data_IF_942944432503
#
_entry.id   IF_942944432503
#
_cell.length_a   1.000
_cell.length_b   1.000
_cell.length_c   1.000
_cell.angle_alpha   90.00
_cell.angle_beta   90.00
_cell.angle_gamma   90.00
#
_symmetry.space_group_name_H-M   'P 1'
#
loop_
_entity.id
_entity.type
_entity.pdbx_description
1 polymer ?
#
# COMPACT_ATOMS: atom_id res chain seq x y z
N UNK A 1 -28.41 36.24 20.17
CA UNK A 1 -27.94 36.51 19.11
C UNK A 1 -26.61 35.89 20.33
N UNK A 2 -26.18 34.86 19.93
CA UNK A 2 -25.00 34.54 20.35
C UNK A 2 -23.41 35.17 19.86
N UNK A 3 -22.95 35.81 21.15
CA UNK A 3 -21.78 36.56 20.62
C UNK A 3 -20.89 35.37 20.35
N UNK A 4 -20.51 35.42 19.14
CA UNK A 4 -19.03 34.54 18.65
C UNK A 4 -17.61 35.57 19.52
N UNK A 5 -17.01 34.88 20.35
CA UNK A 5 -16.06 35.42 21.25
C UNK A 5 -14.76 36.09 19.71
N UNK A 6 -14.44 37.40 19.53
CA UNK A 6 -13.45 37.63 18.91
C UNK A 6 -12.41 37.03 19.28
N UNK A 7 -11.45 35.95 18.41
CA UNK A 7 -10.35 35.49 18.41
C UNK A 7 -9.27 36.43 18.04
N UNK A 8 -8.22 37.20 19.01
CA UNK A 8 -7.38 38.06 18.63
C UNK A 8 -6.32 37.38 18.48
N UNK A 9 -6.13 37.02 17.24
CA UNK A 9 -5.04 36.56 16.01
C UNK A 9 -3.42 37.18 17.04
N UNK A 10 -3.59 38.00 16.95
CA UNK A 10 -1.93 38.41 17.48
C UNK A 10 -1.87 38.01 18.61
N UNK A 11 -2.27 37.76 19.85
CA UNK A 11 -2.28 37.10 21.22
C UNK A 11 -2.12 35.90 21.10
N UNK A 12 -2.70 35.23 20.37
CA UNK A 12 -2.76 33.91 19.87
C UNK A 12 -1.25 33.22 19.47
N UNK A 13 -1.08 34.40 18.53
CA UNK A 13 0.20 34.37 17.78
C UNK A 13 1.18 34.38 18.82
N UNK A 14 1.70 34.66 20.30
CA UNK A 14 2.60 35.35 20.85
C UNK A 14 2.68 34.31 21.76
N UNK A 15 1.68 33.42 22.23
CA UNK A 15 1.45 32.31 22.88
C UNK A 15 1.93 31.03 22.45
N UNK A 16 2.42 30.81 21.14
CA UNK A 16 2.39 29.64 20.45
C UNK A 16 4.06 30.05 20.00
N UNK A 17 4.84 30.79 19.73
CA UNK A 17 6.22 30.89 19.55
C UNK A 17 7.11 30.34 21.08
N UNK A 18 7.87 29.44 20.31
CA UNK A 18 8.90 29.11 21.16
C UNK A 18 9.66 30.40 21.45
N UNK A 19 9.91 30.41 22.98
CA UNK A 19 11.16 31.58 23.25
C UNK A 19 12.59 31.44 22.23
N UNK A 20 12.95 33.08 22.12
CA UNK A 20 14.05 33.40 21.43
C UNK A 20 15.13 32.96 22.72
N UNK A 21 16.46 32.14 22.45
CA UNK A 21 17.00 31.81 20.99
C UNK A 21 16.96 30.88 20.90
N UNK A 22 15.99 29.65 21.44
CA UNK A 22 16.09 28.28 21.37
C UNK A 22 15.12 28.09 20.03
N UNK A 23 14.30 28.89 19.69
CA UNK A 23 13.45 29.01 18.39
C UNK A 23 14.46 28.79 17.14
N UNK A 24 15.68 29.92 16.95
CA UNK A 24 16.65 30.06 16.31
C UNK A 24 17.42 29.19 16.03
N UNK A 25 18.01 28.05 17.55
CA UNK A 25 18.72 26.98 17.41
C UNK A 25 18.47 25.93 16.69
N UNK A 26 16.90 25.82 16.94
CA UNK A 26 16.60 24.40 16.22
C UNK A 26 16.48 24.41 14.95
N UNK A 27 15.52 25.49 14.69
CA UNK A 27 15.58 26.04 13.44
C UNK A 27 16.87 25.75 12.32
N UNK A 28 17.95 26.25 13.04
CA UNK A 28 19.73 25.95 12.65
C UNK A 28 19.63 24.28 12.37
N UNK A 29 19.93 23.72 13.51
CA UNK A 29 19.85 22.60 13.19
C UNK A 29 18.67 21.48 12.16
N UNK A 30 17.48 21.84 12.47
CA UNK A 30 16.71 21.52 11.32
C UNK A 30 16.86 22.26 9.49
N UNK A 31 17.58 22.60 9.70
CA UNK A 31 17.82 23.59 8.50
C UNK A 31 19.10 22.49 7.74
N UNK A 32 20.39 22.61 8.71
CA UNK A 32 21.34 21.59 8.18
C UNK A 32 21.14 20.51 8.19
N UNK A 33 19.92 19.86 8.79
CA UNK A 33 20.00 18.31 8.51
C UNK A 33 19.01 18.71 7.54
N UNK A 34 18.13 19.20 6.87
CA UNK A 34 17.76 19.21 5.43
C UNK A 34 18.58 19.75 4.35
N UNK A 35 19.13 20.34 4.61
CA UNK A 35 20.24 21.07 3.40
C UNK A 35 20.82 19.95 2.81
N UNK A 36 21.68 19.09 3.65
CA UNK A 36 22.49 17.89 3.12
C UNK A 36 21.50 17.16 1.73
N UNK A 37 20.54 16.08 2.04
CA UNK A 37 19.76 15.56 1.28
C UNK A 37 19.94 16.26 -0.51
N UNK A 38 19.08 17.65 0.18
CA UNK A 38 18.72 18.78 -0.80
C UNK A 38 20.04 19.25 -1.86
N UNK A 39 21.07 19.33 -0.94
CA UNK A 39 22.53 19.37 -1.47
C UNK A 39 22.83 18.69 -2.82
N UNK A 40 22.45 17.54 -2.05
CA UNK A 40 23.27 16.40 -2.99
C UNK A 40 21.87 16.50 -3.99
N UNK A 41 20.98 16.15 -4.32
CA UNK A 41 20.08 16.44 -5.56
C UNK A 41 19.94 17.61 -6.03
N UNK A 42 20.53 18.53 -5.78
CA UNK A 42 20.52 19.73 -6.67
C UNK A 42 22.13 19.53 -7.00
N UNK A 43 23.35 19.19 -6.89
CA UNK A 43 24.27 19.38 -7.36
C UNK A 43 25.06 18.14 -8.69
N UNK A 44 23.87 17.58 -8.33
CA UNK A 44 23.78 16.34 -9.22
C UNK A 44 23.34 16.59 -10.40
N UNK A 45 22.33 17.62 -10.68
CA UNK A 45 21.29 17.46 -11.94
C UNK A 45 21.56 19.60 -11.93
N UNK A 46 22.53 20.33 -11.06
CA UNK A 46 23.06 21.30 -11.62
C UNK A 46 24.20 20.89 -12.93
N UNK A 47 24.59 22.19 -13.57
CA UNK A 47 25.55 21.90 -14.33
C UNK A 47 26.70 22.22 -13.37
N UNK A 48 28.01 21.29 -13.68
CA UNK A 48 29.11 21.87 -13.24
C UNK A 48 29.92 22.81 -13.65
N UNK A 49 30.03 24.38 -12.68
CA UNK A 49 30.84 25.23 -13.05
C UNK A 49 32.53 25.17 -13.18
N UNK A 50 32.87 24.15 -12.28
CA UNK A 50 34.42 23.86 -11.51
C UNK A 50 34.99 25.44 -11.55
N UNK A 51 34.68 26.03 -10.42
CA UNK A 51 35.07 26.81 -9.91
C UNK A 51 36.46 26.71 -9.51
N UNK A 52 37.90 27.41 -9.30
CA UNK A 52 39.13 27.29 -8.74
C UNK A 52 38.63 26.74 -7.08
N UNK A 53 38.97 25.66 -6.72
CA UNK A 53 38.95 25.05 -5.28
C UNK A 53 36.99 24.76 -4.65
N UNK A 54 36.73 24.09 -5.98
CA UNK A 54 34.94 23.80 -5.99
C UNK A 54 34.19 25.27 -5.31
N UNK A 55 34.75 26.25 -5.19
CA UNK A 55 34.03 27.16 -4.52
C UNK A 55 32.59 27.45 -5.01
N UNK A 56 32.11 26.92 -6.38
CA UNK A 56 30.82 26.78 -6.80
C UNK A 56 29.84 26.09 -5.80
N UNK A 57 30.27 24.54 -5.42
CA UNK A 57 29.94 23.88 -4.45
C UNK A 57 29.56 24.30 -2.96
N UNK A 58 30.17 25.28 -2.74
CA UNK A 58 30.42 26.31 -1.58
C UNK A 58 29.35 26.80 -1.16
N UNK A 59 29.19 27.92 -2.16
CA UNK A 59 28.40 28.84 -2.12
C UNK A 59 26.69 28.37 -2.62
N UNK A 60 26.78 27.21 -3.50
CA UNK A 60 25.33 26.48 -3.70
C UNK A 60 25.07 25.81 -2.14
N UNK A 61 25.51 25.56 -1.36
CA UNK A 61 25.42 25.12 -0.20
C UNK A 61 25.09 26.07 1.03
N UNK A 62 25.86 27.48 0.87
CA UNK A 62 25.49 28.36 1.92
C UNK A 62 24.17 29.09 0.91
N UNK A 63 24.15 28.77 -0.03
CA UNK A 63 22.89 29.33 -0.43
C UNK A 63 21.50 28.84 -0.25
N UNK A 64 21.85 27.25 -0.68
CA UNK A 64 20.85 26.71 0.12
C UNK A 64 19.87 26.60 1.08
N UNK A 65 21.31 26.31 2.31
CA UNK A 65 21.05 26.67 3.43
C UNK A 65 20.73 28.12 4.08
N UNK A 66 20.90 28.99 3.06
CA UNK A 66 20.18 30.08 3.94
C UNK A 66 18.28 30.05 3.30
N UNK A 67 18.41 29.83 2.26
CA UNK A 67 16.89 29.79 1.60
C UNK A 67 16.15 28.81 2.65
N UNK A 68 16.64 27.46 2.76
CA UNK A 68 15.87 26.66 3.73
C UNK A 68 15.64 27.16 5.03
N UNK A 69 16.85 27.54 5.99
CA UNK A 69 16.56 28.71 7.07
C UNK A 69 15.68 29.38 7.60
N UNK A 70 15.74 30.54 6.00
CA UNK A 70 14.64 31.73 5.98
C UNK A 70 13.61 31.15 5.40
N UNK A 71 13.23 30.18 4.88
CA UNK A 71 11.89 29.06 4.78
C UNK A 71 10.99 28.88 6.15
N UNK A 72 12.52 28.30 6.60
CA UNK A 72 11.93 27.31 7.91
C UNK A 72 11.49 28.46 9.33
N UNK A 73 12.13 29.62 9.22
CA UNK A 73 12.09 30.37 10.07
C UNK A 73 10.45 31.61 9.36
N UNK A 74 10.26 31.78 8.42
CA UNK A 74 9.15 32.02 7.59
C UNK A 74 7.97 31.43 8.29
N UNK A 75 8.16 29.83 8.23
CA UNK A 75 7.03 28.81 8.33
C UNK A 75 6.75 28.51 9.86
N UNK A 76 7.71 29.09 10.69
CA UNK A 76 7.99 28.37 12.03
C UNK A 76 6.62 28.26 13.02
N UNK A 77 5.19 29.36 12.63
CA UNK A 77 4.06 29.31 13.46
C UNK A 77 3.57 28.38 12.56
N UNK A 78 3.31 28.48 11.59
CA UNK A 78 2.54 27.24 11.06
C UNK A 78 3.35 25.81 11.01
N UNK A 79 4.44 25.54 11.09
CA UNK A 79 5.21 23.97 11.59
C UNK A 79 4.69 23.85 13.02
N UNK A 80 4.52 24.94 13.55
CA UNK A 80 4.27 24.29 14.95
C UNK A 80 2.38 24.30 15.21
N UNK A 81 1.69 24.72 14.45
CA UNK A 81 0.17 24.78 14.33
C UNK A 81 -0.19 23.14 13.68
N UNK A 82 0.62 23.28 12.58
CA UNK A 82 0.94 21.51 11.98
C UNK A 82 0.92 20.12 12.77
N UNK A 83 2.07 20.44 13.92
CA UNK A 83 2.62 19.22 14.68
C UNK A 83 1.34 19.26 15.47
N UNK A 84 1.49 20.48 16.24
CA UNK A 84 0.22 20.65 17.45
C UNK A 84 -1.14 19.77 16.77
N UNK A 85 -1.90 20.38 15.84
CA UNK A 85 -3.09 19.34 14.98
C UNK A 85 -2.72 18.16 15.00
N UNK A 86 -1.60 17.81 14.37
CA UNK A 86 -1.16 16.44 13.87
C UNK A 86 -1.23 15.48 15.37
N UNK A 87 -0.61 16.11 16.20
CA UNK A 87 -0.84 15.33 17.92
C UNK A 87 -2.19 15.56 18.08
N UNK A 88 -3.07 16.62 18.30
CA UNK A 88 -4.00 16.19 18.50
C UNK A 88 -5.14 15.33 17.67
N UNK A 89 -4.90 15.38 16.43
CA UNK A 89 -5.24 14.02 15.40
C UNK A 89 -4.81 12.06 16.16
N UNK A 90 -4.26 12.43 16.60
CA UNK A 90 -3.25 11.20 17.51
C UNK A 90 -4.14 10.66 18.58
N UNK A 91 -4.21 11.89 19.09
CA UNK A 91 -4.53 11.56 20.67
C UNK A 91 -6.05 11.41 20.42
N UNK A 92 -6.67 11.88 19.66
CA UNK A 92 -8.32 11.70 19.26
C UNK A 92 -7.94 10.36 18.65
N UNK A 93 -7.42 10.11 17.46
CA UNK A 93 -7.44 8.64 16.91
C UNK A 93 -6.79 7.65 18.43
N UNK A 94 -6.08 7.45 19.19
CA UNK A 94 -5.70 6.43 20.23
C UNK A 94 -6.95 6.19 21.17
N UNK A 95 -7.74 7.11 21.57
CA UNK A 95 -8.76 7.52 22.51
C UNK A 95 -9.65 6.79 21.64
N UNK A 96 -10.20 7.27 20.68
CA UNK A 96 -11.62 6.35 20.00
C UNK A 96 -11.38 4.78 19.16
N UNK A 97 -10.11 4.67 19.41
CA UNK A 97 -9.64 3.80 18.47
C UNK A 97 -9.61 3.62 16.65
N UNK A 98 -9.02 4.83 16.33
CA UNK A 98 -8.79 5.32 15.07
C UNK A 98 -7.06 4.81 15.37
N UNK A 99 -6.56 5.29 13.56
CA UNK A 99 -5.41 5.62 14.22
C UNK A 99 -4.64 6.70 14.92
N UNK A 100 -3.61 5.79 15.41
CA UNK A 100 -3.44 6.87 16.84
C UNK A 100 -1.39 6.38 17.00
N UNK A 101 -1.42 6.33 18.56
CA UNK A 101 0.35 6.64 18.88
C UNK A 101 0.31 5.01 18.64
N UNK A 102 -0.15 4.01 19.02
CA UNK A 102 0.37 2.51 18.87
C UNK A 102 0.37 2.22 17.61
N UNK A 103 -0.37 2.73 16.40
CA UNK A 103 -0.28 2.20 14.94
C UNK A 103 0.86 3.21 14.42
N UNK A 104 1.50 4.29 14.85
CA UNK A 104 2.43 4.65 14.73
C UNK A 104 3.79 4.34 14.80
N UNK A 105 3.87 3.35 16.38
CA UNK A 105 4.83 2.90 16.76
C UNK A 105 4.90 1.41 16.18
N UNK A 106 3.85 0.80 15.55
CA UNK A 106 3.36 -0.48 15.12
C UNK A 106 4.12 -0.28 14.07
N UNK A 107 3.87 0.74 12.85
CA UNK A 107 4.30 1.31 11.52
C UNK A 107 5.96 1.87 11.35
N UNK A 108 6.97 2.14 12.62
CA UNK A 108 7.67 2.17 12.84
C UNK A 108 8.41 1.51 13.20
N UNK A 109 8.01 0.29 14.07
CA UNK A 109 8.77 -0.72 14.50
C UNK A 109 8.39 -1.80 13.12
N UNK A 110 7.74 -1.41 12.33
CA UNK A 110 7.28 -2.73 11.18
C UNK A 110 8.86 -2.39 9.73
N UNK A 111 8.37 -0.81 9.60
CA UNK A 111 9.34 -0.16 9.23
C UNK A 111 11.20 -0.31 9.43
N UNK A 112 11.49 -0.55 10.51
CA UNK A 112 12.85 -0.84 10.97
C UNK A 112 12.99 -2.08 10.73
N UNK A 113 12.19 -3.13 10.68
CA UNK A 113 12.37 -4.66 10.64
C UNK A 113 12.01 -4.82 9.25
N UNK A 114 11.72 -4.29 7.92
CA UNK A 114 11.53 -4.78 7.13
C UNK A 114 13.13 -3.83 6.59
N UNK A 115 13.33 -3.15 6.94
CA UNK A 115 15.08 -2.05 6.33
C UNK A 115 15.86 -3.47 6.75
N UNK A 116 15.80 -3.88 7.76
CA UNK A 116 16.98 -4.97 8.98
C UNK A 116 17.14 -5.71 7.70
N UNK A 117 16.46 -6.54 7.02
CA UNK A 117 16.37 -7.68 6.64
C UNK A 117 16.30 -7.88 4.60
N UNK A 118 16.88 -6.29 4.58
CA UNK A 118 16.56 -6.03 3.39
C UNK A 118 18.31 -5.09 2.74
N UNK A 119 18.60 -5.78 1.72
CA UNK A 119 20.06 -5.12 0.97
C UNK A 119 19.87 -3.73 0.49
N UNK A 120 19.12 -3.38 0.39
CA UNK A 120 18.61 -2.33 -0.17
C UNK A 120 17.54 -1.23 0.52
N UNK A 121 17.97 -0.50 1.99
CA UNK A 121 16.96 -0.44 2.74
C UNK A 121 15.77 1.20 2.31
N UNK A 122 16.91 1.66 1.35
CA UNK A 122 16.59 3.08 0.51
C UNK A 122 14.99 2.67 -0.41
N UNK A 123 14.79 1.71 -0.72
CA UNK A 123 13.95 0.95 -1.98
C UNK A 123 12.40 0.94 -0.95
N UNK A 124 12.50 0.41 0.12
CA UNK A 124 11.41 0.10 0.71
C UNK A 124 10.55 1.45 1.13
N UNK A 125 11.27 2.57 1.61
CA UNK A 125 11.32 4.33 1.48
C UNK A 125 10.34 4.68 0.48
N UNK A 126 11.20 4.68 -0.60
CA UNK A 126 10.90 5.04 -1.96
C UNK A 126 9.41 4.06 -2.30
N UNK A 127 9.54 2.62 -1.90
CA UNK A 127 7.90 1.96 -2.52
C UNK A 127 6.84 2.41 -1.82
N UNK A 128 7.41 2.45 -0.22
CA UNK A 128 6.04 2.82 0.51
C UNK A 128 5.51 4.68 0.03
N UNK A 129 6.41 5.56 -0.34
CA UNK A 129 6.25 6.88 -0.45
C UNK A 129 5.57 6.90 -2.19
N UNK A 130 5.74 5.59 -3.25
CA UNK A 130 5.27 5.58 -4.21
C UNK A 130 4.08 5.05 -4.38
N UNK A 131 3.08 6.57 -4.90
CA UNK A 131 1.18 5.85 -4.79
C UNK A 131 1.23 4.69 -5.71
N UNK A 132 0.36 3.65 -4.95
CA UNK A 132 -0.18 2.95 -5.94
C UNK A 132 -0.54 3.22 -7.03
N UNK A 133 -0.37 2.99 -8.44
CA UNK A 133 -0.74 3.06 -9.09
C UNK A 133 -1.68 2.77 -9.86
N UNK A 134 -2.53 4.36 -10.62
CA UNK A 134 -4.18 4.27 -10.32
C UNK A 134 -4.91 4.64 -9.42
N UNK A 135 -4.72 4.21 -8.07
CA UNK A 135 -5.02 4.04 -6.77
C UNK A 135 -6.60 3.83 -6.79
N UNK A 136 -6.77 5.16 -7.20
CA UNK A 136 -8.39 5.78 -7.10
C UNK A 136 -9.63 5.40 -8.33
N UNK A 137 -8.89 5.13 -9.28
CA UNK A 137 -9.48 4.60 -10.50
C UNK A 137 -9.96 2.80 -10.38
N UNK A 138 -8.95 2.13 -9.72
CA UNK A 138 -8.86 0.74 -9.06
C UNK A 138 -9.79 0.73 -8.13
N UNK A 139 -9.70 1.64 -6.67
CA UNK A 139 -11.02 1.34 -5.74
C UNK A 139 -11.96 1.34 -6.52
N UNK A 140 -12.50 2.26 -7.26
CA UNK A 140 -13.68 2.49 -8.15
C UNK A 140 -13.85 1.40 -8.96
N UNK A 141 -13.09 0.60 -9.44
CA UNK A 141 -13.11 -0.18 -10.52
C UNK A 141 -13.87 -1.51 -9.64
N UNK A 142 -13.35 -1.86 -8.45
CA UNK A 142 -13.57 -3.20 -7.80
C UNK A 142 -15.22 -2.85 -7.43
N UNK A 143 -16.22 -2.43 -7.16
CA UNK A 143 -17.65 -2.51 -7.06
C UNK A 143 -18.08 -3.55 -6.38
N UNK A 144 -17.48 -4.19 -5.50
CA UNK A 144 -17.92 -5.36 -4.62
C UNK A 144 -19.00 -5.16 -4.28
N UNK A 145 -19.75 -4.43 -4.17
CA UNK A 145 -21.43 -4.53 -3.23
C UNK A 145 -21.92 -4.61 -5.09
N UNK A 146 -21.41 -4.52 -6.06
CA UNK A 146 -22.12 -4.45 -7.10
C UNK A 146 -23.19 -5.76 -7.30
N UNK A 147 -24.14 -5.88 -7.74
CA UNK A 147 -25.14 -7.21 -7.71
C UNK A 147 -24.37 -8.46 -9.08
N UNK A 148 -23.97 -7.91 -9.90
CA UNK A 148 -23.47 -8.97 -11.01
C UNK A 148 -22.27 -9.45 -10.63
N UNK A 149 -21.22 -8.93 -9.70
CA UNK A 149 -19.51 -9.28 -9.07
C UNK A 149 -20.77 -10.03 -8.16
N UNK A 150 -21.04 -9.71 -7.35
CA UNK A 150 -21.76 -10.58 -6.27
C UNK A 150 -22.60 -11.85 -6.32
N UNK A 151 -23.54 -12.09 -7.68
CA UNK A 151 -24.07 -12.93 -8.16
C UNK A 151 -23.24 -14.17 -8.56
N UNK A 152 -22.07 -13.47 -9.36
CA UNK A 152 -20.88 -14.40 -9.84
C UNK A 152 -20.58 -14.92 -9.23
N UNK A 153 -19.79 -14.08 -7.75
CA UNK A 153 -19.09 -14.57 -6.66
C UNK A 153 -20.08 -15.80 -5.93
N UNK A 154 -21.64 -16.03 -5.78
CA UNK A 154 -22.26 -16.64 -5.30
C UNK A 154 -22.10 -17.83 -6.41
N UNK A 155 -22.22 -17.87 -7.29
CA UNK A 155 -22.29 -18.44 -8.52
C UNK A 155 -21.43 -19.58 -8.93
N UNK A 156 -20.19 -18.92 -8.62
CA UNK A 156 -18.73 -19.63 -8.50
C UNK A 156 -18.54 -20.64 -7.11
N UNK A 157 -19.01 -20.33 -6.28
CA UNK A 157 -19.15 -21.48 -4.77
C UNK A 157 -20.41 -22.04 -4.58
N UNK A 158 -21.12 -21.81 -5.90
CA UNK A 158 -22.29 -23.35 -5.90
C UNK A 158 -21.64 -24.29 -7.05
N UNK A 159 -20.93 -23.76 -8.22
CA UNK A 159 -20.40 -24.49 -9.10
C UNK A 159 -19.09 -25.51 -8.85
N UNK A 160 -18.40 -24.88 -7.82
CA UNK A 160 -16.98 -25.47 -7.34
C UNK A 160 -16.90 -25.62 -5.83
N UNK A 161 -16.63 -26.58 -5.28
CA UNK A 161 -16.52 -26.74 -3.87
C UNK A 161 -17.31 -26.85 -2.90
N UNK A 162 -18.76 -26.87 -3.42
CA UNK A 162 -19.36 -26.66 -2.33
C UNK A 162 -20.32 -27.88 -1.52
N UNK A 163 -19.76 -28.90 -1.67
CA UNK A 163 -19.83 -30.21 -1.36
C UNK A 163 -18.83 -30.58 -0.25
N UNK A 164 -17.75 -29.75 0.03
CA UNK A 164 -16.79 -30.08 0.82
C UNK A 164 -16.88 -29.92 3.04
N UNK A 165 -17.36 -31.10 3.20
CA UNK A 165 -16.92 -31.14 4.41
C UNK A 165 -16.01 -31.23 5.51
N UNK A 166 -16.33 -30.61 7.05
CA UNK A 166 -15.29 -30.83 8.02
C UNK A 166 -14.26 -30.24 7.90
N UNK A 167 -14.65 -28.79 7.41
CA UNK A 167 -13.62 -27.25 7.04
C UNK A 167 -14.59 -26.15 7.53
N UNK A 168 -15.29 -26.28 8.69
CA UNK A 168 -15.95 -24.81 9.00
C UNK A 168 -15.20 -23.80 8.89
N UNK A 169 -14.17 -23.99 9.79
CA UNK A 169 -12.89 -22.90 9.90
C UNK A 169 -12.66 -22.03 8.78
N UNK A 170 -12.61 -22.94 7.74
CA UNK A 170 -11.62 -22.23 6.32
C UNK A 170 -12.79 -22.13 5.22
N UNK A 171 -14.60 -22.18 5.63
CA UNK A 171 -15.16 -22.03 4.70
C UNK A 171 -15.27 -21.42 3.69
N UNK A 172 -14.75 -19.95 4.42
CA UNK A 172 -14.83 -18.64 3.10
C UNK A 172 -13.78 -18.77 2.58
N UNK A 173 -12.63 -19.10 2.77
CA UNK A 173 -11.32 -19.51 1.70
C UNK A 173 -11.53 -21.02 1.09
N UNK A 174 -12.55 -21.53 1.22
CA UNK A 174 -12.90 -22.41 0.47
C UNK A 174 -13.67 -21.81 -0.49
N UNK A 175 -14.78 -21.33 -0.02
CA UNK A 175 -15.35 -20.27 -1.10
C UNK A 175 -14.63 -19.08 -2.64
N UNK A 176 -13.65 -18.53 -1.66
CA UNK A 176 -12.68 -18.02 -2.53
C UNK A 176 -11.91 -18.70 -3.42
N UNK A 177 -11.19 -19.73 -2.97
CA UNK A 177 -10.94 -20.80 -3.92
C UNK A 177 -11.49 -21.60 -4.86
N UNK A 178 -12.85 -21.65 -4.90
CA UNK A 178 -14.00 -21.67 -5.64
C UNK A 178 -13.93 -20.39 -7.00
N UNK A 179 -13.92 -19.26 -6.45
CA UNK A 179 -14.19 -17.92 -7.10
C UNK A 179 -13.13 -17.75 -8.30
N UNK A 180 -11.34 -18.27 -7.73
CA UNK A 180 -10.57 -18.43 -8.01
C UNK A 180 -10.33 -19.51 -9.14
N UNK A 181 -11.55 -20.30 -9.34
CA UNK A 181 -11.30 -21.42 -9.65
C UNK A 181 -11.99 -20.93 -11.10
N UNK A 182 -13.08 -20.24 -11.25
CA UNK A 182 -14.11 -20.55 -11.85
C UNK A 182 -13.42 -19.10 -12.71
N UNK A 183 -13.13 -18.13 -12.56
CA UNK A 183 -12.37 -16.95 -13.07
C UNK A 183 -10.95 -17.42 -13.95
N UNK A 184 -10.04 -18.21 -12.86
CA UNK A 184 -8.86 -18.81 -13.61
C UNK A 184 -8.98 -19.24 -14.87
N UNK A 185 -10.28 -20.40 -14.68
CA UNK A 185 -10.89 -21.40 -15.54
C UNK A 185 -11.02 -20.41 -17.44
N UNK A 186 -11.86 -19.59 -16.99
CA UNK A 186 -11.68 -18.49 -18.40
C UNK A 186 -11.29 -17.52 -18.86
N UNK A 187 -10.55 -16.77 -17.62
CA UNK A 187 -9.79 -15.82 -18.12
C UNK A 187 -8.71 -16.09 -19.46
N UNK A 188 -8.87 -14.82 -20.23
CA UNK A 188 -8.11 -14.93 -21.05
C UNK A 188 -7.47 -13.84 -21.49
N UNK A 189 -6.34 -13.67 -21.49
CA UNK A 189 -5.31 -12.64 -21.29
C UNK A 189 -5.50 -11.60 -22.67
N UNK A 190 -5.61 -10.25 -22.54
CA UNK A 190 -5.85 -9.18 -23.54
C UNK A 190 -4.43 -7.90 -23.55
N UNK A 191 -4.00 -7.35 -23.82
CA UNK A 191 -3.30 -6.45 -23.93
C UNK A 191 -3.51 -5.20 -23.94
N UNK A 192 -3.53 -4.07 -23.00
CA UNK A 192 -4.14 -2.68 -23.48
C UNK A 192 -3.88 -2.12 -25.04
N UNK A 193 -4.66 -1.30 -25.23
CA UNK A 193 -4.26 -0.32 -26.66
C UNK A 193 -2.73 0.56 -26.34
N UNK A 194 -2.02 0.62 -26.99
CA UNK A 194 -0.83 1.33 -26.99
C UNK A 194 -0.87 2.41 -26.54
N UNK A 195 -1.80 3.14 -26.34
CA UNK A 195 -2.01 4.46 -26.31
C UNK A 195 -2.70 4.86 -24.62
N UNK A 196 -2.64 3.98 -23.96
CA UNK A 196 -2.80 3.86 -22.27
C UNK A 196 -2.97 3.24 -21.74
N UNK A 197 -3.43 2.74 -20.58
CA UNK A 197 -3.83 1.44 -19.53
C UNK A 197 -5.36 1.87 -19.56
N UNK A 198 -6.05 0.49 -19.49
CA UNK A 198 -7.62 1.20 -19.75
C UNK A 198 -7.98 -0.33 -18.41
N UNK A 199 -8.55 0.71 -17.72
CA UNK A 199 -9.12 0.00 -16.63
C UNK A 199 -10.59 -0.46 -16.51
N UNK A 200 -10.59 -2.05 -16.69
CA UNK A 200 -12.24 -2.43 -16.81
C UNK A 200 -12.46 -2.47 -15.35
N UNK A 201 -13.83 -1.99 -15.01
CA UNK A 201 -14.41 -2.30 -13.61
C UNK A 201 -14.71 -4.27 -14.04
N UNK A 202 -15.00 -4.67 -12.56
CA UNK A 202 -15.09 -5.77 -12.29
C UNK A 202 -16.56 -6.21 -13.13
N UNK A 203 -17.47 -4.91 -12.98
CA UNK A 203 -18.97 -5.66 -13.67
C UNK A 203 -18.53 -6.12 -15.19
N UNK A 204 -17.55 -5.14 -15.99
CA UNK A 204 -17.15 -5.57 -17.53
C UNK A 204 -16.45 -6.56 -17.53
N UNK A 205 -15.52 -6.51 -16.47
CA UNK A 205 -14.94 -7.84 -16.81
C UNK A 205 -15.49 -9.43 -16.56
N UNK A 206 -15.87 -9.31 -15.69
CA UNK A 206 -17.24 -10.32 -15.68
C UNK A 206 -18.08 -10.82 -17.41
N UNK A 207 -18.30 -10.02 -17.88
CA UNK A 207 -18.88 -10.32 -19.38
C UNK A 207 -17.75 -11.15 -20.09
N UNK A 208 -16.59 -10.60 -20.34
CA UNK A 208 -15.89 -11.70 -21.31
C UNK A 208 -15.11 -11.95 -20.65
N UNK A 209 -14.62 -11.88 -18.96
CA UNK A 209 -13.35 -12.52 -19.14
C UNK A 209 -12.18 -12.55 -19.49
N UNK A 210 -11.73 -11.13 -19.83
CA UNK A 210 -10.85 -10.82 -20.48
C UNK A 210 -10.36 -9.98 -20.11
N UNK A 211 -8.76 -9.23 -20.36
CA UNK A 211 -8.11 -8.09 -19.72
C UNK A 211 -6.57 -8.85 -19.15
N UNK A 212 -6.04 -7.62 -19.05
CA UNK A 212 -5.00 -7.52 -18.44
C UNK A 212 -4.58 -7.59 -16.95
N UNK A 213 -3.69 -7.52 -16.41
CA UNK A 213 -3.04 -8.26 -15.39
C UNK A 213 -4.23 -6.79 -14.19
N UNK A 214 -4.31 -5.41 -14.17
CA UNK A 214 -5.12 -4.70 -13.48
C UNK A 214 -6.11 -5.84 -13.66
N UNK A 215 -7.11 -5.55 -14.85
CA UNK A 215 -8.13 -5.94 -14.74
C UNK A 215 -8.67 -7.20 -13.94
N UNK A 216 -7.87 -8.35 -14.49
CA UNK A 216 -7.86 -9.69 -13.66
C UNK A 216 -7.69 -9.51 -11.87
N UNK A 217 -6.43 -8.69 -11.07
CA UNK A 217 -6.63 -8.51 -10.22
C UNK A 217 -7.82 -7.67 -9.68
N UNK A 218 -8.62 -7.00 -10.68
CA UNK A 218 -9.78 -5.70 -10.00
C UNK A 218 -11.01 -6.95 -9.77
N UNK A 219 -10.88 -7.60 -11.17
CA UNK A 219 -12.35 -8.69 -10.53
C UNK A 219 -11.98 -9.88 -10.09
N UNK A 220 -10.92 -10.30 -9.56
CA UNK A 220 -10.47 -11.33 -8.56
C UNK A 220 -10.54 -10.92 -6.82
N UNK A 221 -10.69 -9.37 -7.07
CA UNK A 221 -10.40 -8.73 -5.62
C UNK A 221 -11.95 -8.51 -5.15
N UNK A 222 -12.84 -8.53 -6.09
CA UNK A 222 -14.10 -7.65 -6.59
C UNK A 222 -14.91 -8.83 -5.87
N UNK A 223 -14.26 -10.11 -6.49
CA UNK A 223 -15.40 -11.45 -6.07
C UNK A 223 -14.91 -11.93 -4.95
N UNK A 224 -13.88 -11.86 -4.46
CA UNK A 224 -13.29 -12.40 -3.17
C UNK A 224 -14.38 -11.68 -2.04
N UNK A 225 -13.49 -10.26 -2.16
CA UNK A 225 -14.38 -9.12 -1.29
C UNK A 225 -15.81 -8.89 -1.42
N UNK A 226 -16.98 -9.31 -2.00
CA UNK A 226 -18.25 -9.61 -2.02
C UNK A 226 -18.88 -11.09 -1.39
N UNK A 227 -18.13 -11.96 -0.96
CA UNK A 227 -18.10 -12.88 -0.29
C UNK A 227 -17.74 -12.91 1.08
N UNK A 228 -16.95 -12.26 1.26
CA UNK A 228 -16.53 -11.48 2.83
C UNK A 228 -14.92 -11.96 3.38
N UNK A 229 -14.37 -12.86 1.64
CA UNK A 229 -12.64 -12.91 2.28
C UNK A 229 -12.18 -11.31 1.50
N UNK A 230 -11.10 -11.22 2.22
CA UNK A 230 -10.21 -10.17 1.98
C UNK A 230 -9.03 -10.39 1.18
N UNK A 231 -8.92 -9.76 0.08
CA UNK A 231 -8.12 -9.41 -1.00
C UNK A 231 -7.24 -8.23 -0.66
N UNK A 232 -5.95 -8.42 -1.43
CA UNK A 232 -5.09 -7.30 -1.77
C UNK A 232 -4.36 -7.38 -3.15
N UNK A 233 -4.33 -6.51 -3.62
CA UNK A 233 -3.53 -6.07 -4.97
C UNK A 233 -1.83 -5.62 -4.48
N UNK A 234 -1.16 -5.99 -5.29
CA UNK A 234 0.33 -6.50 -4.88
C UNK A 234 0.63 -5.58 -6.53
N UNK A 235 1.54 -4.57 -6.76
CA UNK A 235 2.03 -4.03 -7.72
C UNK A 235 3.78 -4.07 -7.33
N UNK A 236 4.41 -4.58 -8.81
CA UNK A 236 5.34 -4.90 -8.56
C UNK A 236 6.44 -4.84 -9.95
N UNK A 237 7.29 -4.69 -10.50
CA UNK A 237 8.13 -3.95 -11.46
C UNK A 237 7.15 -4.36 -13.49
N UNK A 238 6.06 -3.84 -13.77
CA UNK A 238 5.30 -4.01 -14.27
C UNK A 238 4.08 -4.89 -15.02
N UNK A 239 3.91 -5.35 -13.29
CA UNK A 239 2.79 -6.37 -12.99
C UNK A 239 1.88 -6.36 -11.67
N UNK A 240 0.66 -5.99 -12.07
CA UNK A 240 -0.14 -6.48 -10.52
C UNK A 240 -1.08 -7.51 -10.82
N UNK A 241 -1.23 -8.17 -9.17
CA UNK A 241 -1.64 -9.26 -8.69
C UNK A 241 -2.68 -9.58 -7.64
N UNK A 242 -3.48 -10.31 -7.84
CA UNK A 242 -4.17 -10.61 -6.64
C UNK A 242 -3.82 -11.44 -5.21
N UNK A 243 -3.93 -10.79 -4.30
CA UNK A 243 -3.47 -11.90 -2.87
C UNK A 243 -4.48 -11.79 -1.98
N UNK A 244 -4.81 -13.00 -1.45
CA UNK A 244 -5.55 -13.40 -0.08
C UNK A 244 -5.69 -13.63 1.17
N UNK A 245 -5.76 -13.14 2.54
CA UNK A 245 -5.59 -13.39 3.68
C UNK A 245 -6.11 -14.47 4.01
N UNK A 246 -5.37 -15.42 4.34
CA UNK A 246 -5.66 -16.67 4.89
C UNK A 246 -5.19 -17.17 6.54
N UNK A 247 -4.73 -16.05 6.71
CA UNK A 247 -4.47 -16.41 8.45
C UNK A 247 -3.29 -16.28 9.08
N UNK A 248 -2.49 -17.28 9.66
CA UNK A 248 -1.41 -17.38 10.36
C UNK A 248 -0.98 -18.79 9.60
N UNK A 249 0.69 -18.77 10.11
CA UNK A 249 1.24 -20.14 9.73
C UNK A 249 0.65 -21.06 9.84
N UNK A 250 -0.21 -21.66 11.01
CA UNK A 250 -0.94 -22.68 10.85
C UNK A 250 -1.66 -22.62 10.03
N UNK A 251 -2.65 -21.78 9.41
CA UNK A 251 -3.84 -21.69 9.06
C UNK A 251 -3.10 -22.44 7.32
N UNK A 252 -1.73 -21.38 7.26
CA UNK A 252 -1.24 -22.44 6.10
C UNK A 252 -1.08 -23.59 5.74
N UNK A 253 -0.54 -23.94 6.73
CA UNK A 253 -0.35 -25.67 6.46
C UNK A 253 -1.41 -26.73 6.53
N UNK A 254 -2.66 -26.12 6.85
CA UNK A 254 -3.82 -26.71 6.55
C UNK A 254 -4.66 -26.04 5.24
N UNK A 255 -4.53 -24.93 4.57
CA UNK A 255 -4.86 -24.37 3.46
C UNK A 255 -3.82 -25.39 2.66
N UNK A 256 -2.44 -25.59 2.46
CA UNK A 256 -1.34 -26.07 2.05
C UNK A 256 -2.14 -27.70 2.14
N UNK A 257 -2.43 -28.70 2.41
CA UNK A 257 -3.47 -29.53 2.60
C UNK A 257 -4.33 -29.52 1.66
N UNK A 258 -5.19 -28.92 2.58
CA UNK A 258 -6.75 -28.36 1.45
C UNK A 258 -6.15 -28.33 -0.35
N UNK A 259 -5.42 -27.28 -0.64
CA UNK A 259 -5.32 -27.32 -2.57
C UNK A 259 -4.55 -28.25 -2.59
N UNK A 260 -4.09 -29.04 -2.20
CA UNK A 260 -2.88 -30.34 -2.73
C UNK A 260 -3.80 -31.52 -2.47
N UNK A 261 -4.67 -32.07 -1.65
CA UNK A 261 -5.04 -33.38 -1.38
C UNK A 261 -6.92 -32.73 -1.66
N UNK A 262 -7.52 -32.25 -1.45
CA UNK A 262 -8.99 -31.59 -1.88
C UNK A 262 -9.25 -30.91 -2.82
N UNK A 263 -8.89 -29.71 -3.07
CA UNK A 263 -9.44 -28.94 -3.59
C UNK A 263 -8.58 -28.85 -5.24
N UNK A 264 -7.01 -28.71 -5.49
CA UNK A 264 -6.63 -28.64 -6.30
C UNK A 264 -5.49 -29.98 -6.96
N UNK A 265 -5.81 -30.29 -6.57
CA UNK A 265 -4.71 -32.10 -6.85
C UNK A 265 -4.36 -31.78 -8.02
N UNK A 266 -4.83 -32.28 -9.10
CA UNK A 266 -3.91 -32.54 -10.18
C UNK A 266 -3.26 -31.03 -10.93
N UNK A 267 -4.00 -30.02 -10.19
CA UNK A 267 -3.04 -28.64 -11.14
C UNK A 267 -2.15 -28.01 -9.99
N UNK A 268 -1.61 -28.80 -8.83
CA UNK A 268 -0.63 -28.17 -7.55
C UNK A 268 -0.26 -29.57 -7.34
N UNK A 269 -0.39 -30.68 -8.24
CA UNK A 269 0.54 -31.85 -7.50
C UNK A 269 2.30 -31.41 -8.02
N UNK A 270 3.05 -31.68 -7.10
CA UNK A 270 4.55 -31.63 -7.09
C UNK A 270 5.08 -30.35 -6.91
N UNK A 271 4.18 -29.22 -6.76
CA UNK A 271 4.52 -27.68 -6.52
C UNK A 271 4.58 -27.40 -5.33
N UNK A 272 5.06 -26.19 -5.19
CA UNK A 272 5.32 -25.26 -3.79
C UNK A 272 3.71 -24.28 -3.82
N UNK A 273 3.48 -23.88 -2.67
CA UNK A 273 2.84 -22.72 -2.07
C UNK A 273 3.97 -21.30 -1.95
N UNK A 274 3.74 -20.48 -2.78
CA UNK A 274 3.98 -19.11 -2.66
C UNK A 274 3.12 -18.30 -2.31
N UNK A 275 3.75 -17.47 -1.24
CA UNK A 275 2.77 -16.48 0.08
C UNK A 275 3.64 -15.59 0.17
N UNK A 276 2.83 -14.81 1.22
CA UNK A 276 3.80 -13.58 2.09
C UNK A 276 3.53 -13.51 3.12
N UNK A 277 4.15 -12.94 4.26
CA UNK A 277 3.65 -12.73 5.62
C UNK A 277 3.98 -11.14 6.13
N UNK A 278 2.95 -10.52 6.46
CA UNK A 278 2.80 -9.56 6.66
C UNK A 278 3.26 -8.71 7.95
N UNK A 279 3.78 -7.46 8.15
CA UNK A 279 4.25 -7.27 9.74
C UNK A 279 3.53 -7.58 10.61
N UNK A 280 2.16 -8.01 10.49
CA UNK A 280 1.26 -8.54 11.60
C UNK A 280 1.54 -9.80 11.70
N UNK A 281 2.08 -10.89 11.10
CA UNK A 281 2.80 -12.64 10.71
C UNK A 281 1.27 -12.72 10.34
N UNK A 282 0.37 -11.95 9.84
CA UNK A 282 -0.44 -12.79 8.58
C UNK A 282 0.07 -13.01 7.47
N UNK A 283 -0.63 -14.36 6.94
CA UNK A 283 -0.15 -15.17 5.88
C UNK A 283 -0.95 -14.32 4.57
N UNK A 284 -0.61 -14.36 3.71
CA UNK A 284 -1.19 -14.05 2.23
C UNK A 284 -0.54 -14.96 1.35
N UNK A 285 -1.77 -16.02 0.57
CA UNK A 285 -1.85 -16.36 -0.48
C UNK A 285 -1.67 -15.84 -2.01
N UNK A 286 -0.87 -16.02 -2.83
CA UNK A 286 -0.61 -15.59 -4.22
C UNK A 286 -2.24 -15.93 -4.75
N UNK A 287 -2.98 -15.34 -5.60
CA UNK A 287 -3.91 -15.69 -6.49
C UNK A 287 -3.83 -15.39 -8.09
N UNK A 288 -2.79 -14.97 -8.44
CA UNK A 288 -2.39 -14.33 -10.11
C UNK A 288 -2.88 -15.30 -11.15
N UNK A 289 -3.37 -15.07 -12.25
CA UNK A 289 -3.49 -15.90 -13.47
C UNK A 289 -2.74 -16.92 -13.52
N UNK A 290 -1.71 -16.27 -13.91
CA UNK A 290 -0.54 -17.60 -13.81
C UNK A 290 -0.23 -18.46 -13.51
N UNK A 291 -1.10 -18.94 -12.77
CA UNK A 291 -1.06 -20.02 -12.46
C UNK A 291 -2.43 -20.88 -12.17
N UNK A 292 -2.77 -21.81 -11.87
CA UNK A 292 -3.89 -22.58 -11.94
C UNK A 292 -4.37 -23.44 -10.51
N UNK A 293 -3.65 -22.86 -9.65
CA UNK A 293 -3.69 -23.23 -8.61
C UNK A 293 -3.49 -21.90 -7.24
N UNK A 294 -4.28 -21.86 -6.58
CA UNK A 294 -3.96 -20.87 -5.50
C UNK A 294 -2.62 -21.07 -4.73
N UNK A 295 -1.33 -19.94 -4.69
CA UNK A 295 -0.62 -19.82 -4.27
C UNK A 295 0.42 -20.03 -5.08
N UNK A 296 0.09 -20.17 -6.92
CA UNK A 296 1.71 -20.03 -7.42
C UNK A 296 2.43 -19.33 -7.45
N UNK A 297 3.43 -19.48 -8.77
CA UNK A 297 5.52 -18.95 -8.08
C UNK A 297 4.50 -17.24 -8.28
N UNK A 298 5.28 -16.60 -7.82
CA UNK A 298 5.14 -15.05 -8.17
C UNK A 298 6.17 -15.11 -9.41
N UNK A 299 5.77 -14.08 -10.28
CA UNK A 299 6.08 -13.40 -11.73
C UNK A 299 7.04 -12.38 -11.34
N UNK A 300 7.16 -11.66 -10.52
CA UNK A 300 7.78 -10.24 -9.71
C UNK A 300 8.19 -10.91 -8.47
N UNK A 301 9.23 -10.97 -7.74
CA UNK A 301 9.51 -11.09 -6.66
C UNK A 301 9.68 -9.80 -5.26
N UNK A 302 10.11 -8.59 -6.37
CA UNK A 302 10.18 -7.07 -6.06
C UNK A 302 8.84 -6.38 -5.54
N UNK A 303 7.94 -6.35 -4.56
CA UNK A 303 6.73 -5.58 -4.29
C UNK A 303 7.19 -3.95 -4.37
N UNK A 304 6.81 -3.57 -4.78
CA UNK A 304 7.02 -2.32 -5.12
C UNK A 304 5.57 -1.43 -4.16
N UNK A 305 4.48 -2.00 -4.27
CA UNK A 305 3.29 -1.20 -3.13
C UNK A 305 2.61 -2.72 -2.90
N UNK A 306 1.85 -2.09 -1.95
CA UNK A 306 0.41 -2.98 -1.59
C UNK A 306 -1.11 -2.27 -1.34
N UNK A 307 -2.02 -2.81 -1.71
CA UNK A 307 -3.46 -2.13 -2.02
C UNK A 307 -4.19 -2.92 -1.36
N UNK A 308 -4.24 -3.24 0.26
CA UNK A 308 -5.37 -4.16 1.03
C UNK A 308 -6.60 -3.57 0.72
N UNK A 309 -7.55 -3.77 0.77
CA UNK A 309 -9.06 -4.08 0.61
C UNK A 309 -10.07 -4.24 1.50
N UNK A 310 -9.86 -3.62 2.93
CA UNK A 310 -10.56 -4.10 4.49
C UNK A 310 -12.17 -3.89 4.15
#
# INVERSE_FOLDING_TARGET
MIRIPKINFPQLKSKLQVKSPWDRIIIMLLSILITIPVFIILHQNLIDLNWAFNLDRIFIFIFVLAAIFFVLMYLRTIIIVCVALYLLVLVYGSVLGNYGFNEISEDYNSMIYTMSDNPFPQDIIVAKLLPFPNKSKIINAIEYQDPKVRNFAIMATNEHFKGIKGYSDYRTTIQCFAVFKEINSRWNYVNDPKEGDYIATASESIEYFSGDCDDHSILMAAAIRSIGGTPRLIHTKGHIYPEILIGSMIDLEKINYLIKNVLFVKESSGKKLHYHIDERGQVWLNLDYTAKYPGGPFMFEEILGALTLN
#
